data_IF_376281775422
#
_entry.id   IF_376281775422
#
_cell.length_a   1.000
_cell.length_b   1.000
_cell.length_c   1.000
_cell.angle_alpha   90.00
_cell.angle_beta   90.00
_cell.angle_gamma   90.00
#
_symmetry.space_group_name_H-M   'P 1'
#
loop_
_entity.id
_entity.type
_entity.pdbx_description
1 polymer ?
#
# COMPACT_ATOMS: atom_id res chain seq x y z
N UNK A 1 -10.00 18.65 30.59
CA UNK A 1 -11.05 18.63 28.85
C UNK A 1 -12.27 17.74 29.16
N UNK A 2 -13.34 18.55 28.94
CA UNK A 2 -14.65 18.44 29.13
C UNK A 2 -14.78 17.21 28.23
N UNK A 3 -16.49 16.79 28.32
CA UNK A 3 -17.01 15.87 27.46
C UNK A 3 -17.15 15.96 26.24
N UNK A 4 -17.24 17.17 25.46
CA UNK A 4 -17.18 17.51 23.98
C UNK A 4 -15.85 17.36 23.79
N UNK A 5 -14.33 17.74 23.91
CA UNK A 5 -13.38 17.49 23.98
C UNK A 5 -13.13 16.34 23.88
N UNK A 6 -13.16 15.47 24.86
CA UNK A 6 -13.64 13.63 25.10
C UNK A 6 -13.96 13.33 23.70
N UNK A 7 -15.23 13.60 23.64
CA UNK A 7 -15.92 12.97 21.79
C UNK A 7 -15.14 12.83 21.02
N UNK A 8 -14.61 14.62 20.63
CA UNK A 8 -14.10 14.80 19.54
C UNK A 8 -12.60 14.20 19.13
N UNK A 9 -12.22 13.85 20.36
CA UNK A 9 -10.54 12.93 20.82
C UNK A 9 -11.04 11.72 19.75
N UNK A 10 -12.13 10.95 20.55
CA UNK A 10 -12.12 9.95 20.10
C UNK A 10 -12.48 9.69 18.69
N UNK A 11 -13.43 10.42 18.18
CA UNK A 11 -14.12 10.51 16.93
C UNK A 11 -13.28 10.49 16.02
N UNK A 12 -12.09 11.49 16.59
CA UNK A 12 -10.44 11.13 15.25
C UNK A 12 -9.91 10.24 15.29
N UNK A 13 -9.86 9.50 16.99
CA UNK A 13 -8.75 8.42 16.70
C UNK A 13 -9.33 7.07 16.45
N UNK A 14 -10.92 7.52 16.40
CA UNK A 14 -10.98 5.92 15.13
C UNK A 14 -11.15 6.41 13.68
N UNK A 15 -11.63 7.65 13.21
CA UNK A 15 -10.78 8.03 11.90
C UNK A 15 -9.68 7.97 11.10
N UNK A 16 -8.67 8.27 12.26
CA UNK A 16 -7.24 8.36 11.81
C UNK A 16 -7.07 6.41 12.13
N UNK A 17 -7.77 5.35 12.77
CA UNK A 17 -7.76 3.93 13.07
C UNK A 17 -7.82 3.27 11.66
N UNK A 18 -9.42 4.02 11.02
CA UNK A 18 -9.93 3.43 10.11
C UNK A 18 -9.40 3.60 8.73
N UNK A 19 -8.21 4.89 8.68
CA UNK A 19 -7.60 4.98 7.42
C UNK A 19 -6.36 4.13 7.93
N UNK A 20 -5.82 4.27 9.06
CA UNK A 20 -4.65 2.98 9.17
C UNK A 20 -4.88 1.76 8.62
N UNK A 21 -5.96 1.07 8.66
CA UNK A 21 -6.25 0.20 8.49
C UNK A 21 -6.93 -0.06 6.65
N UNK A 22 -7.10 0.74 5.98
CA UNK A 22 -6.78 1.18 4.82
C UNK A 22 -5.89 1.26 4.08
N UNK A 23 -5.04 1.58 5.06
CA UNK A 23 -3.76 1.52 4.03
C UNK A 23 -2.95 0.35 4.21
N UNK A 24 -3.03 -0.40 5.17
CA UNK A 24 -2.31 -1.53 5.92
C UNK A 24 -2.99 -2.93 4.80
N UNK A 25 -4.41 -2.28 4.18
CA UNK A 25 -4.91 -3.61 3.42
C UNK A 25 -4.61 -3.55 2.08
N UNK A 26 -4.67 -1.86 1.69
CA UNK A 26 -4.00 -1.70 0.37
C UNK A 26 -2.86 -2.19 0.11
N UNK A 27 -1.55 -1.58 0.91
CA UNK A 27 -0.25 -2.35 0.62
C UNK A 27 -0.33 -4.03 0.60
N UNK A 28 -0.68 -4.85 1.96
CA UNK A 28 -1.35 -5.88 1.56
C UNK A 28 -1.81 -7.11 0.62
N UNK A 29 -2.78 -6.10 -0.10
CA UNK A 29 -3.69 -6.71 -1.72
C UNK A 29 -2.63 -6.28 -2.75
N UNK A 30 -1.77 -5.19 -3.07
CA UNK A 30 -0.71 -5.07 -3.55
C UNK A 30 0.38 -6.05 -3.06
N UNK A 31 0.76 -6.60 -2.96
CA UNK A 31 1.60 -8.18 -1.84
C UNK A 31 0.95 -9.48 -2.58
N UNK A 32 -0.23 -9.17 -2.64
CA UNK A 32 -0.85 -10.80 -3.38
C UNK A 32 -0.98 -10.48 -4.60
N UNK A 33 -1.26 -9.54 -5.34
CA UNK A 33 -1.36 -9.22 -6.88
C UNK A 33 0.28 -9.60 -6.98
N UNK A 34 1.28 -8.82 -6.65
CA UNK A 34 3.03 -9.01 -7.05
C UNK A 34 2.80 -10.48 -7.17
N UNK A 35 2.81 -11.67 -5.74
CA UNK A 35 3.01 -13.47 -5.82
C UNK A 35 2.08 -13.50 -7.04
N UNK A 36 0.65 -13.62 -7.31
CA UNK A 36 0.28 -14.05 -8.29
C UNK A 36 0.92 -14.02 -9.53
N UNK A 37 1.23 -12.22 -10.03
CA UNK A 37 1.74 -12.21 -11.27
C UNK A 37 3.04 -12.73 -11.09
N UNK A 38 4.08 -12.92 -10.13
CA UNK A 38 4.95 -13.45 -10.26
C UNK A 38 5.07 -14.99 -10.67
N UNK A 39 3.98 -15.55 -10.23
CA UNK A 39 3.94 -17.12 -10.22
C UNK A 39 3.37 -17.05 -11.93
N UNK A 40 2.11 -16.11 -12.42
CA UNK A 40 1.93 -15.95 -13.73
C UNK A 40 3.28 -16.32 -14.80
N UNK A 41 4.11 -15.32 -14.17
CA UNK A 41 5.29 -14.76 -15.01
C UNK A 41 6.20 -15.74 -15.38
N UNK A 42 6.61 -17.05 -13.70
CA UNK A 42 6.95 -18.02 -13.88
C UNK A 42 6.44 -18.91 -14.85
N UNK A 43 5.24 -19.37 -14.93
CA UNK A 43 4.65 -20.20 -15.79
C UNK A 43 4.68 -19.86 -17.05
N UNK A 44 4.73 -18.58 -17.57
CA UNK A 44 5.10 -18.09 -18.71
C UNK A 44 6.22 -18.55 -19.26
N UNK A 45 7.53 -17.85 -18.44
CA UNK A 45 8.56 -18.15 -19.12
C UNK A 45 9.12 -19.83 -19.21
N UNK A 46 8.27 -20.65 -18.38
CA UNK A 46 8.38 -21.93 -18.60
C UNK A 46 7.79 -22.70 -19.54
N UNK A 47 6.58 -22.02 -20.02
CA UNK A 47 6.16 -22.53 -21.03
C UNK A 47 6.63 -21.74 -22.59
N UNK A 48 7.50 -20.76 -22.38
CA UNK A 48 7.87 -20.08 -23.45
C UNK A 48 9.52 -20.79 -24.20
N UNK A 49 9.79 -21.44 -22.55
CA UNK A 49 10.97 -22.39 -23.03
C UNK A 49 10.86 -23.48 -23.62
N UNK A 50 9.60 -23.86 -23.32
CA UNK A 50 8.84 -25.11 -24.16
C UNK A 50 8.56 -25.55 -25.46
N UNK A 51 8.20 -23.84 -25.80
CA UNK A 51 8.01 -23.87 -27.36
C UNK A 51 9.20 -23.89 -28.22
N UNK A 52 10.44 -24.07 -28.45
CA UNK A 52 11.11 -24.33 -28.86
C UNK A 52 11.41 -25.84 -29.36
N UNK A 53 10.82 -27.00 -28.46
CA UNK A 53 10.69 -28.08 -28.44
C UNK A 53 9.81 -28.76 -29.11
N UNK A 54 8.80 -27.94 -29.10
CA UNK A 54 7.61 -27.99 -30.09
C UNK A 54 7.53 -27.52 -31.69
N UNK A 55 8.62 -26.58 -31.78
CA UNK A 55 8.76 -25.98 -33.33
C UNK A 55 9.84 -26.70 -33.62
N UNK A 56 9.52 -26.66 -35.61
CA UNK A 56 9.90 -28.03 -36.37
C UNK A 56 11.74 -27.84 -36.27
N UNK A 57 12.18 -28.57 -37.12
CA UNK A 57 13.61 -28.86 -37.55
C UNK A 57 14.34 -28.15 -37.84
N UNK A 58 13.49 -26.76 -38.37
CA UNK A 58 14.59 -25.18 -38.39
C UNK A 58 15.37 -24.90 -36.75
N UNK A 59 16.87 -24.95 -37.33
CA UNK A 59 17.72 -24.34 -35.99
C UNK A 59 17.33 -23.34 -35.59
N UNK A 60 17.49 -21.92 -36.72
CA UNK A 60 17.26 -20.74 -36.77
C UNK A 60 16.11 -20.03 -36.49
N UNK A 61 15.32 -20.66 -36.40
CA UNK A 61 14.18 -20.43 -36.03
C UNK A 61 13.69 -20.52 -34.25
N UNK A 62 14.48 -21.57 -34.34
CA UNK A 62 14.15 -22.60 -32.94
C UNK A 62 15.00 -21.39 -32.03
N UNK A 63 16.05 -21.13 -32.52
CA UNK A 63 17.02 -20.22 -31.86
C UNK A 63 16.43 -18.87 -31.44
N UNK A 64 15.90 -18.59 -32.33
CA UNK A 64 14.99 -17.17 -32.18
C UNK A 64 13.55 -17.20 -31.41
N UNK A 65 13.05 -18.22 -31.58
CA UNK A 65 11.97 -18.48 -30.63
C UNK A 65 12.26 -18.49 -29.27
N UNK A 66 13.91 -18.86 -28.47
CA UNK A 66 13.99 -19.25 -27.11
C UNK A 66 14.57 -17.71 -27.21
N UNK A 67 15.45 -16.83 -27.67
CA UNK A 67 16.01 -15.94 -27.20
C UNK A 67 14.35 -14.87 -26.94
N UNK A 68 13.72 -15.01 -27.52
CA UNK A 68 12.59 -13.96 -27.90
C UNK A 68 12.13 -14.67 -26.68
N UNK A 69 11.52 -15.69 -26.58
CA UNK A 69 10.35 -16.09 -25.03
C UNK A 69 11.85 -15.48 -23.82
N UNK A 70 12.74 -15.96 -23.64
CA UNK A 70 13.87 -15.18 -22.66
C UNK A 70 13.72 -13.76 -22.41
N UNK A 71 13.62 -13.17 -23.38
CA UNK A 71 13.63 -11.71 -23.22
C UNK A 71 12.30 -11.03 -22.77
N UNK A 72 11.21 -11.59 -23.29
CA UNK A 72 9.62 -11.50 -23.25
C UNK A 72 9.29 -11.89 -21.74
N UNK A 73 9.99 -13.13 -21.27
CA UNK A 73 10.06 -13.12 -19.56
C UNK A 73 10.69 -12.49 -18.89
N UNK A 74 11.94 -11.99 -19.27
CA UNK A 74 12.43 -10.82 -18.21
C UNK A 74 11.83 -9.55 -18.00
N UNK A 75 11.26 -9.23 -19.45
CA UNK A 75 10.44 -7.89 -19.17
C UNK A 75 9.30 -8.03 -18.34
N UNK A 76 8.91 -9.08 -18.82
CA UNK A 76 7.57 -9.35 -18.10
C UNK A 76 7.99 -8.90 -16.50
N UNK A 77 8.66 -10.15 -15.94
CA UNK A 77 9.08 -9.97 -14.56
C UNK A 77 9.20 -8.49 -14.61
N UNK A 78 10.20 -7.67 -14.99
CA UNK A 78 10.84 -6.03 -14.75
C UNK A 78 10.01 -5.63 -14.60
N UNK A 79 8.61 -5.76 -15.25
CA UNK A 79 7.44 -4.81 -15.67
C UNK A 79 6.36 -5.06 -14.41
N UNK A 80 6.43 -6.02 -14.20
CA UNK A 80 5.43 -6.13 -12.98
C UNK A 80 5.78 -6.20 -11.56
N UNK A 81 7.11 -6.40 -11.61
CA UNK A 81 7.42 -5.96 -10.19
C UNK A 81 7.70 -4.39 -9.96
N UNK A 82 8.30 -3.35 -10.80
CA UNK A 82 8.43 -2.37 -10.63
C UNK A 82 7.74 -1.10 -9.90
N UNK A 83 6.53 -0.97 -10.25
CA UNK A 83 5.43 0.25 -10.01
C UNK A 83 4.68 -0.76 -8.52
N UNK A 84 4.46 -2.02 -8.42
CA UNK A 84 3.57 -2.48 -7.10
C UNK A 84 4.21 -2.30 -6.08
N UNK A 85 5.31 -2.60 -6.14
CA UNK A 85 6.46 -2.46 -4.70
C UNK A 85 6.74 -0.92 -3.99
N UNK A 86 6.61 -0.08 -5.18
CA UNK A 86 6.78 1.07 -4.51
C UNK A 86 5.28 1.58 -4.00
N UNK A 87 4.64 1.41 -4.56
CA UNK A 87 3.15 1.60 -4.42
C UNK A 87 2.47 1.34 -3.04
N UNK A 88 3.45 -0.39 -2.78
CA UNK A 88 2.80 -1.08 -1.40
C UNK A 88 3.31 -0.25 -0.47
N UNK A 89 4.86 0.01 -0.22
CA UNK A 89 5.80 1.06 0.07
C UNK A 89 5.14 2.31 0.90
N UNK A 90 4.76 3.04 -0.08
CA UNK A 90 4.31 4.35 0.55
C UNK A 90 2.74 4.05 1.04
N UNK A 91 1.97 3.17 1.06
CA UNK A 91 0.91 2.77 1.39
C UNK A 91 1.49 2.44 2.92
N UNK A 92 2.20 1.53 3.17
CA UNK A 92 2.68 1.37 4.51
C UNK A 92 3.30 2.30 5.42
N UNK A 93 3.70 3.56 4.63
CA UNK A 93 4.61 4.31 4.99
C UNK A 93 3.52 5.47 5.61
N UNK A 94 2.32 5.42 4.99
CA UNK A 94 1.07 6.37 5.24
C UNK A 94 0.63 6.13 6.86
N UNK A 95 0.31 4.28 6.70
CA UNK A 95 -0.17 3.08 7.70
C UNK A 95 0.58 4.09 8.99
N UNK A 96 2.14 3.70 8.63
CA UNK A 96 2.84 4.25 9.98
C UNK A 96 2.70 5.50 10.72
N UNK A 97 2.62 6.72 9.99
CA UNK A 97 2.19 8.26 10.19
C UNK A 97 0.64 8.13 10.94
N UNK A 98 -0.18 7.10 10.09
CA UNK A 98 -1.97 7.60 10.66
C UNK A 98 -1.66 6.60 12.43
N UNK A 99 -0.22 5.58 12.55
CA UNK A 99 -0.70 4.96 13.56
C UNK A 99 0.31 6.09 14.74
N UNK A 100 0.89 6.80 14.51
CA UNK A 100 2.10 7.31 15.26
C UNK A 100 1.21 8.78 15.31
N UNK A 101 0.05 8.91 14.80
CA UNK A 101 -0.64 10.36 14.88
C UNK A 101 -2.02 9.77 16.12
N UNK A 102 -2.44 8.64 15.91
CA UNK A 102 -3.66 7.85 17.13
C UNK A 102 -2.76 7.96 18.34
N UNK A 103 -1.64 7.14 18.21
CA UNK A 103 -0.37 7.15 19.86
C UNK A 103 -0.30 8.65 20.23
N UNK A 104 -0.26 9.76 19.39
CA UNK A 104 -0.01 11.15 19.92
C UNK A 104 -1.88 11.50 20.53
N UNK A 105 -2.90 11.01 19.43
CA UNK A 105 -4.29 11.40 20.12
C UNK A 105 -4.59 10.55 21.45
N UNK A 106 -3.96 9.46 21.95
CA UNK A 106 -4.38 8.56 22.58
C UNK A 106 -3.61 8.91 24.02
N UNK A 107 -2.05 9.25 23.85
CA UNK A 107 -1.55 9.95 25.06
C UNK A 107 -2.29 11.38 25.40
N UNK A 108 -2.67 12.09 24.31
CA UNK A 108 -3.55 13.21 24.64
C UNK A 108 -4.64 12.81 25.47
N UNK A 109 -5.16 12.06 25.22
CA UNK A 109 -6.59 11.54 25.99
C UNK A 109 -6.21 11.05 27.29
N UNK A 110 -5.40 10.47 27.61
CA UNK A 110 -4.68 9.74 28.71
C UNK A 110 -3.88 10.58 29.62
N UNK A 111 -3.43 11.69 29.23
CA UNK A 111 -2.53 12.93 29.79
C UNK A 111 -2.68 14.35 29.28
N UNK A 112 -4.11 14.92 29.36
CA UNK A 112 -4.33 15.71 29.35
C UNK A 112 -3.66 17.46 29.39
N UNK A 113 -3.07 18.10 29.31
CA UNK A 113 -2.07 19.05 30.13
C UNK A 113 -3.62 19.56 30.44
N UNK A 114 -2.67 20.78 31.87
CA UNK A 114 -3.81 21.14 32.66
C UNK A 114 -4.05 22.34 32.23
N UNK A 115 -3.73 23.49 31.86
CA UNK A 115 -3.84 24.39 31.12
C UNK A 115 -4.95 24.31 29.40
N UNK A 116 -6.06 25.33 29.71
CA UNK A 116 -6.93 25.30 28.39
C UNK A 116 -6.25 25.46 27.17
N UNK A 117 -5.42 26.78 27.37
CA UNK A 117 -4.93 26.91 25.70
C UNK A 117 -3.86 26.20 25.56
N UNK A 118 -3.24 25.26 26.40
CA UNK A 118 -2.15 24.42 26.11
C UNK A 118 -2.96 23.26 25.40
N UNK A 119 -3.80 22.62 25.76
CA UNK A 119 -4.73 21.52 25.60
C UNK A 119 -5.47 21.94 24.08
N UNK A 120 -5.87 23.30 23.75
CA UNK A 120 -6.45 23.52 22.53
C UNK A 120 -5.26 23.85 21.54
N UNK A 121 -4.11 24.10 21.85
CA UNK A 121 -2.75 24.29 21.25
C UNK A 121 -2.37 23.02 20.28
N UNK A 122 -2.65 22.09 21.67
CA UNK A 122 -2.18 20.71 21.05
C UNK A 122 -3.19 19.94 19.90
N UNK A 123 -4.29 20.43 20.49
CA UNK A 123 -5.55 19.55 19.49
C UNK A 123 -5.56 20.52 18.09
N UNK A 124 -5.12 21.60 18.04
CA UNK A 124 -4.87 21.85 16.92
C UNK A 124 -3.55 21.61 16.18
N UNK A 125 -2.85 21.78 16.64
CA UNK A 125 -1.40 20.56 16.18
C UNK A 125 -1.86 19.26 15.42
N UNK A 126 -2.40 18.56 16.21
CA UNK A 126 -2.66 17.26 15.46
C UNK A 126 -3.84 17.17 14.57
N UNK A 127 -4.94 18.46 14.38
CA UNK A 127 -5.69 18.53 13.25
C UNK A 127 -4.91 18.69 11.96
N UNK A 128 -3.70 20.00 12.49
CA UNK A 128 -3.05 20.33 11.11
C UNK A 128 -2.47 18.81 10.63
N UNK A 129 -2.00 18.24 11.57
CA UNK A 129 -1.18 16.72 10.82
C UNK A 129 -1.70 16.14 10.48
N UNK A 130 -3.42 15.89 11.06
CA UNK A 130 -3.99 14.91 10.46
C UNK A 130 -4.50 15.12 8.97
N UNK A 131 -4.81 17.05 8.44
CA UNK A 131 -5.32 17.18 7.67
C UNK A 131 -3.93 17.17 6.11
N UNK A 132 -2.62 17.46 6.87
CA UNK A 132 -1.54 17.57 5.96
C UNK A 132 -1.30 15.57 5.37
N UNK A 133 -1.33 14.80 6.72
CA UNK A 133 -1.27 13.66 6.08
C UNK A 133 -2.38 12.61 5.35
N UNK A 134 -3.38 13.82 5.23
CA UNK A 134 -4.69 13.41 4.22
C UNK A 134 -4.47 13.71 3.15
N UNK A 135 -3.57 15.06 2.90
CA UNK A 135 -3.25 15.18 1.46
C UNK A 135 -1.70 14.27 0.77
N UNK A 136 -1.37 13.90 1.92
CA UNK A 136 0.09 13.96 1.59
C UNK A 136 0.06 12.27 1.11
N UNK A 137 -0.91 11.57 1.92
CA UNK A 137 -1.08 10.44 1.36
C UNK A 137 -1.70 9.47 0.47
N UNK A 138 -1.34 8.57 -0.36
CA UNK A 138 -1.61 7.77 -1.23
C UNK A 138 -3.10 7.55 -1.24
N UNK A 139 -3.60 7.74 -2.62
CA UNK A 139 -5.34 7.79 -2.67
C UNK A 139 -5.24 6.01 -2.24
N UNK A 140 -6.40 5.90 -1.62
CA UNK A 140 -6.85 4.36 -1.35
C UNK A 140 -7.39 4.19 -2.21
N UNK A 141 -7.25 2.48 -2.54
CA UNK A 141 -7.72 1.77 -3.45
C UNK A 141 -9.87 2.10 -2.80
N UNK A 142 -10.57 1.99 -4.49
CA UNK A 142 -11.76 1.72 -4.23
C UNK A 142 -12.30 0.84 -3.63
N UNK A 143 -13.30 0.14 -2.35
CA UNK A 143 -13.68 -0.46 -1.94
C UNK A 143 -14.47 -1.24 -3.34
N UNK A 144 -14.26 -2.75 -2.66
CA UNK A 144 -14.94 -3.53 -3.56
C UNK A 144 -16.40 -3.45 -3.98
N UNK A 145 -17.19 -3.40 -4.75
CA UNK A 145 -18.22 -3.56 -5.28
C UNK A 145 -19.08 -4.61 -4.26
N UNK A 146 -20.45 -4.32 -3.17
CA UNK A 146 -20.87 -4.99 -2.66
C UNK A 146 -21.26 -6.35 -3.59
N UNK A 147 -21.45 -7.24 -3.05
CA UNK A 147 -21.70 -8.53 -3.63
C UNK A 147 -22.91 -8.86 -3.15
#
# INVERSE_FOLDING_TARGET
MNDEQRTLVADWEGAVQRRQWAHERAATRAGRRRLAFGLATIALAVAAGLLPLAAGPEAGARVLAALAGVFAAVLAAVLTFRDEAEHALRQREAAARCAALHRKLALLQAFPPPQEAELAARLDELRRRWDALARESPALPAPPAPR
#
